data_IF_408008393590
#
_entry.id   IF_408008393590
#
_cell.length_a   1.000
_cell.length_b   1.000
_cell.length_c   1.000
_cell.angle_alpha   90.00
_cell.angle_beta   90.00
_cell.angle_gamma   90.00
#
_symmetry.space_group_name_H-M   'P 1'
#
loop_
_entity.id
_entity.type
_entity.pdbx_description
1 polymer ?
#
# COMPACT_ATOMS: atom_id res chain seq x y z
N UNK A 1 5.67 -1.52 11.92
CA UNK A 1 5.93 -0.32 11.24
C UNK A 1 4.53 0.16 10.14
N UNK A 2 4.64 1.41 10.44
CA UNK A 2 3.24 1.71 9.94
C UNK A 2 3.62 2.56 8.57
N UNK A 3 2.49 1.89 7.83
CA UNK A 3 2.08 2.27 6.26
C UNK A 3 1.65 4.22 6.55
N UNK A 4 2.16 4.78 5.70
CA UNK A 4 1.28 6.10 5.52
C UNK A 4 0.99 6.64 4.16
N UNK A 5 0.13 7.19 3.61
CA UNK A 5 -0.32 7.90 2.19
C UNK A 5 1.62 8.88 1.92
N UNK A 6 1.44 8.61 0.83
CA UNK A 6 2.42 9.01 0.14
C UNK A 6 3.88 7.69 0.31
N UNK A 7 3.71 7.33 1.27
CA UNK A 7 4.71 5.92 1.15
C UNK A 7 4.61 5.07 -0.08
N UNK A 8 6.18 4.80 -0.45
CA UNK A 8 6.21 4.02 -1.60
C UNK A 8 6.15 2.53 -1.44
N UNK A 9 5.67 1.54 -1.94
CA UNK A 9 5.77 -0.12 -1.43
C UNK A 9 5.87 -1.02 -2.09
N UNK A 10 5.94 -1.72 -1.99
CA UNK A 10 5.72 -3.34 -2.48
C UNK A 10 5.19 -4.08 -1.75
N UNK A 11 4.58 -4.83 -2.94
CA UNK A 11 3.39 -5.34 -2.38
C UNK A 11 3.78 -7.13 -2.88
N UNK A 12 3.10 -7.96 -1.97
CA UNK A 12 3.46 -9.29 -2.28
C UNK A 12 3.27 -10.16 -3.30
N UNK A 13 3.81 -10.73 -3.71
CA UNK A 13 3.44 -11.21 -5.39
C UNK A 13 3.65 -10.42 -6.59
N UNK A 14 3.77 -8.80 -6.59
CA UNK A 14 3.97 -8.16 -7.52
C UNK A 14 5.65 -7.40 -7.49
N UNK A 15 5.89 -7.15 -8.87
CA UNK A 15 7.37 -6.50 -8.67
C UNK A 15 7.13 -5.33 -8.84
N UNK A 16 6.42 -4.55 -9.12
CA UNK A 16 6.39 -3.19 -8.79
C UNK A 16 5.97 -2.20 -7.92
N UNK A 17 6.60 -1.67 -8.14
CA UNK A 17 6.66 -0.54 -7.23
C UNK A 17 4.78 0.53 -6.90
N UNK A 18 4.25 0.58 -5.47
CA UNK A 18 3.25 1.25 -5.75
C UNK A 18 3.43 2.39 -4.79
N UNK A 19 2.23 3.45 -4.79
CA UNK A 19 2.39 4.72 -3.66
C UNK A 19 0.81 4.18 -3.08
N UNK A 20 1.49 4.58 -1.81
CA UNK A 20 -0.17 5.04 -0.60
C UNK A 20 -0.78 5.80 -1.19
N UNK A 21 -2.28 5.94 -0.99
CA UNK A 21 -3.05 7.11 -1.86
C UNK A 21 -3.65 7.35 -0.62
N UNK A 22 -4.25 6.20 0.21
CA UNK A 22 -5.37 6.33 1.51
C UNK A 22 -4.87 5.10 2.12
N UNK A 23 -5.52 5.21 3.26
CA UNK A 23 -5.38 3.78 3.92
C UNK A 23 -6.70 3.53 4.88
N UNK A 24 -7.31 2.63 5.20
CA UNK A 24 -8.16 1.95 5.32
C UNK A 24 -7.71 1.09 6.49
N UNK A 25 -8.26 1.62 7.93
CA UNK A 25 -8.52 0.70 9.05
C UNK A 25 -9.20 -0.27 9.50
N UNK A 26 -9.32 -1.12 9.92
CA UNK A 26 -10.55 -1.95 10.48
C UNK A 26 -10.07 -2.36 12.12
N UNK A 27 -11.45 -2.82 12.65
CA UNK A 27 -11.11 -3.15 13.46
C UNK A 27 -10.31 -4.23 14.30
N UNK A 28 -9.86 -5.02 13.27
CA UNK A 28 -8.95 -6.47 13.05
C UNK A 28 -7.86 -5.87 12.46
N UNK A 29 -6.80 -5.48 12.76
CA UNK A 29 -5.82 -4.89 11.98
C UNK A 29 -5.19 -6.18 10.27
N UNK A 30 -5.49 -7.05 10.62
CA UNK A 30 -5.08 -7.64 9.71
C UNK A 30 -6.04 -7.61 8.78
N UNK A 31 -7.18 -7.19 8.42
CA UNK A 31 -8.19 -6.75 7.32
C UNK A 31 -7.89 -5.17 7.00
N UNK A 32 -6.88 -4.07 8.10
CA UNK A 32 -6.79 -3.29 6.85
C UNK A 32 -5.77 -3.21 5.54
N UNK A 33 -6.72 -1.86 4.74
CA UNK A 33 -6.20 -2.06 3.42
C UNK A 33 -5.70 -0.68 3.11
N UNK A 34 -4.86 -0.40 1.97
CA UNK A 34 -4.03 0.56 1.61
C UNK A 34 -4.81 0.38 0.15
N UNK A 35 -5.43 1.83 -0.29
CA UNK A 35 -5.60 2.18 -1.73
C UNK A 35 -4.36 2.36 -2.44
N UNK A 36 -3.71 1.68 -3.52
CA UNK A 36 -2.18 1.69 -4.22
C UNK A 36 -2.15 2.28 -5.56
N UNK A 37 -1.57 3.11 -6.07
CA UNK A 37 -1.31 3.39 -7.14
C UNK A 37 0.42 2.88 -7.78
N UNK A 38 0.21 1.84 -8.76
CA UNK A 38 1.49 1.34 -9.48
C UNK A 38 2.29 2.73 -9.91
N UNK A 39 3.50 2.97 -9.53
CA UNK A 39 3.92 4.05 -10.40
C UNK A 39 4.38 3.82 -11.63
N UNK A 40 3.50 4.78 -12.43
CA UNK A 40 3.74 5.01 -13.70
C UNK A 40 2.55 4.25 -14.75
N UNK A 41 1.34 4.36 -13.35
CA UNK A 41 -0.15 4.01 -14.02
C UNK A 41 -0.89 4.88 -13.49
N UNK A 42 -2.18 4.92 -13.69
CA UNK A 42 -2.97 5.79 -13.66
C UNK A 42 -4.35 4.90 -12.59
N UNK A 43 -4.41 3.61 -12.45
CA UNK A 43 -4.92 2.39 -11.72
C UNK A 43 -4.66 2.19 -10.75
N UNK A 44 -5.70 2.38 -9.49
CA UNK A 44 -5.89 2.35 -8.29
C UNK A 44 -6.26 0.89 -7.89
N UNK A 45 -5.97 0.17 -6.85
CA UNK A 45 -6.40 -0.81 -5.84
C UNK A 45 -6.01 -0.72 -4.59
N UNK A 46 -7.27 -1.56 -3.93
CA UNK A 46 -6.92 -1.77 -2.47
C UNK A 46 -6.38 -3.39 -1.86
N UNK A 47 -5.58 -2.95 -1.51
CA UNK A 47 -4.67 -4.26 -1.18
C UNK A 47 -4.58 -4.45 0.39
N UNK A 48 -4.29 -5.49 1.09
CA UNK A 48 -4.15 -5.76 2.23
C UNK A 48 -2.73 -4.99 3.28
N UNK A 49 -2.30 -4.14 3.96
CA UNK A 49 -1.61 -3.57 4.55
C UNK A 49 -0.46 -4.70 4.52
N UNK A 50 -0.69 -6.05 5.62
CA UNK A 50 -0.34 -6.83 5.64
C UNK A 50 0.76 -7.41 4.77
N UNK A 51 -0.12 -7.11 3.21
CA UNK A 51 0.74 -7.95 2.34
C UNK A 51 2.13 -6.35 1.71
N UNK A 52 1.95 -5.34 2.45
CA UNK A 52 2.94 -4.34 1.75
C UNK A 52 3.97 -4.42 2.10
N UNK A 53 5.07 -3.70 1.82
CA UNK A 53 6.31 -3.28 2.61
C UNK A 53 7.12 -2.06 1.95
N UNK A 54 7.37 -1.33 3.41
CA UNK A 54 7.37 0.23 2.75
C UNK A 54 9.17 0.06 1.86
N UNK A 55 9.33 0.85 0.32
CA UNK A 55 10.66 0.71 0.18
C UNK A 55 11.04 2.36 0.31
N UNK A 56 10.46 3.28 0.29
CA UNK A 56 10.73 4.14 0.22
C UNK A 56 9.10 5.26 1.94
N UNK A 57 10.18 5.71 2.46
CA UNK A 57 9.01 6.88 3.70
C UNK A 57 8.67 7.93 3.02
N UNK A 58 7.87 8.51 3.10
CA UNK A 58 7.17 9.63 3.06
C UNK A 58 7.83 10.68 4.01
#
# INVERSE_FOLDING_TARGET
>A
MKIQVGDIVKILGSQFLHMVLDVNKCELDEFNQALVQRVGDVRDEWVFLNDCKVVVDN
#
